data_IF_813402275821
#
_entry.id   IF_813402275821
#
_cell.length_a   1.000
_cell.length_b   1.000
_cell.length_c   1.000
_cell.angle_alpha   90.00
_cell.angle_beta   90.00
_cell.angle_gamma   90.00
#
_symmetry.space_group_name_H-M   'P 1'
#
loop_
_entity.id
_entity.type
_entity.pdbx_description
1 polymer ?
#
# COMPACT_ATOMS: atom_id res chain seq x y z
N UNK A 1 -45.17 -1.62 31.81
CA UNK A 1 -45.14 -2.40 30.65
C UNK A 1 -43.97 -2.11 29.31
N UNK A 2 -42.68 -1.90 30.02
CA UNK A 2 -41.61 -1.52 29.28
C UNK A 2 -40.33 -2.69 29.40
N UNK A 3 -40.69 -3.72 30.39
CA UNK A 3 -39.29 -3.69 31.04
C UNK A 3 -38.72 -5.01 30.02
N UNK A 4 -39.81 -6.25 29.35
CA UNK A 4 -39.69 -7.03 28.94
C UNK A 4 -39.09 -7.32 27.71
N UNK A 5 -39.10 -5.78 26.75
CA UNK A 5 -38.47 -5.85 25.06
C UNK A 5 -36.85 -5.73 25.41
N UNK A 6 -36.47 -5.23 26.80
CA UNK A 6 -35.13 -4.90 26.40
C UNK A 6 -34.13 -5.88 26.43
N UNK A 7 -33.79 -7.37 27.26
CA UNK A 7 -33.07 -8.27 27.24
C UNK A 7 -32.99 -8.83 25.66
N UNK A 8 -33.92 -9.18 24.83
CA UNK A 8 -34.28 -9.48 23.23
C UNK A 8 -33.54 -8.60 22.23
N UNK A 9 -33.83 -7.09 22.54
CA UNK A 9 -33.12 -6.12 21.90
C UNK A 9 -31.51 -6.57 21.82
N UNK A 10 -31.37 -6.35 22.69
CA UNK A 10 -29.37 -6.22 23.16
C UNK A 10 -28.95 -7.70 22.95
N UNK A 11 -29.96 -8.96 23.01
CA UNK A 11 -28.81 -10.06 22.17
C UNK A 11 -28.83 -9.84 20.60
N UNK A 12 -29.70 -9.72 20.30
CA UNK A 12 -30.08 -9.08 19.17
C UNK A 12 -29.08 -8.19 18.55
N UNK A 13 -28.66 -7.26 18.87
CA UNK A 13 -27.71 -6.02 18.83
C UNK A 13 -26.68 -6.77 18.27
N UNK A 14 -25.78 -7.64 19.39
CA UNK A 14 -24.88 -8.07 19.91
C UNK A 14 -24.35 -9.31 18.88
N UNK A 15 -25.31 -10.09 18.19
CA UNK A 15 -24.99 -10.84 16.76
C UNK A 15 -25.18 -10.13 16.18
N UNK A 16 -25.67 -8.52 15.82
CA UNK A 16 -25.03 -7.97 14.66
C UNK A 16 -23.41 -8.39 14.41
N UNK A 17 -23.10 -9.05 13.22
CA UNK A 17 -21.52 -8.98 13.02
C UNK A 17 -20.80 -7.64 12.89
N UNK A 18 -20.11 -7.41 13.70
CA UNK A 18 -18.92 -6.38 13.84
C UNK A 18 -18.64 -5.30 12.45
N UNK A 19 -19.54 -5.12 12.16
CA UNK A 19 -19.08 -3.93 10.60
C UNK A 19 -18.06 -3.91 10.28
N UNK A 20 -17.28 -5.18 8.57
CA UNK A 20 -16.12 -5.13 9.03
C UNK A 20 -15.56 -3.53 8.62
N UNK A 21 -14.34 -3.16 9.47
CA UNK A 21 -14.08 -1.36 9.31
C UNK A 21 -13.51 -0.96 7.64
N UNK A 22 -14.17 -0.26 7.41
CA UNK A 22 -13.12 0.06 6.10
C UNK A 22 -11.52 0.49 6.30
N UNK A 23 -11.04 0.56 5.09
CA UNK A 23 -8.80 0.69 4.95
C UNK A 23 -8.96 1.75 5.69
N UNK A 24 -9.71 2.98 5.15
CA UNK A 24 -9.56 4.47 5.10
C UNK A 24 -9.46 4.63 6.62
N UNK A 25 -10.72 4.17 7.49
CA UNK A 25 -10.72 4.05 9.18
C UNK A 25 -9.83 3.69 9.74
N UNK A 26 -9.53 2.02 9.66
CA UNK A 26 -8.09 1.57 9.83
C UNK A 26 -6.81 2.26 9.74
N UNK A 27 -6.67 2.95 9.19
CA UNK A 27 -5.46 4.35 8.63
C UNK A 27 -5.34 5.19 9.61
N UNK A 28 -6.76 5.94 9.61
CA UNK A 28 -7.16 6.95 10.65
C UNK A 28 -6.93 6.52 12.27
N UNK A 29 -7.01 5.07 12.52
CA UNK A 29 -7.02 4.25 13.90
C UNK A 29 -5.49 4.19 14.22
N UNK A 30 -4.61 4.04 13.30
CA UNK A 30 -3.32 3.98 12.94
C UNK A 30 -2.36 5.19 13.50
N UNK A 31 -2.99 6.25 12.85
CA UNK A 31 -2.41 7.25 13.44
C UNK A 31 -2.36 7.75 14.67
N UNK A 32 -4.20 7.21 15.21
CA UNK A 32 -4.27 7.99 16.66
C UNK A 32 -3.28 7.21 17.98
N UNK A 33 -3.22 5.64 17.29
CA UNK A 33 -2.71 4.64 18.18
C UNK A 33 -1.11 4.68 18.45
N UNK A 34 -0.12 5.24 16.92
CA UNK A 34 0.86 5.88 17.01
C UNK A 34 1.29 6.97 17.28
N UNK A 35 0.37 7.57 17.91
CA UNK A 35 0.14 9.24 18.28
C UNK A 35 0.68 10.04 17.18
N UNK A 36 0.73 9.85 16.23
CA UNK A 36 1.15 10.21 14.67
C UNK A 36 0.43 12.01 14.72
N UNK A 37 0.79 12.84 15.11
CA UNK A 37 0.49 14.11 15.65
C UNK A 37 0.84 15.46 15.77
N UNK A 38 0.14 16.29 15.28
CA UNK A 38 1.06 17.99 15.12
C UNK A 38 0.50 18.54 16.73
N UNK A 39 0.96 18.56 17.49
CA UNK A 39 0.50 19.40 18.50
C UNK A 39 0.14 20.95 18.37
N UNK A 40 -0.67 21.77 18.61
CA UNK A 40 -1.07 23.17 18.43
C UNK A 40 -1.66 22.83 19.62
N UNK A 41 -0.38 24.22 20.29
CA UNK A 41 -1.42 24.44 21.90
C UNK A 41 -1.67 23.21 22.78
N UNK A 42 -3.33 23.09 22.96
CA UNK A 42 -3.58 22.17 23.88
C UNK A 42 -4.20 21.11 22.95
N UNK A 43 -4.18 21.60 21.53
CA UNK A 43 -5.03 20.16 20.45
C UNK A 43 -3.98 19.61 20.10
N UNK A 44 -4.43 18.22 19.85
CA UNK A 44 -3.80 17.20 18.88
C UNK A 44 -4.67 17.28 17.45
N UNK A 45 -3.45 17.55 16.54
CA UNK A 45 -4.49 17.50 14.97
C UNK A 45 -3.41 15.86 14.21
N UNK A 46 -4.47 15.38 13.75
CA UNK A 46 -4.01 14.28 13.72
C UNK A 46 -4.43 14.54 11.64
N UNK A 47 -3.27 13.25 10.80
CA UNK A 47 -3.67 13.42 9.42
C UNK A 47 -5.36 13.05 9.23
N UNK A 48 -6.46 13.84 8.47
CA UNK A 48 -7.52 13.90 8.21
C UNK A 48 -7.63 12.80 6.90
N UNK A 49 -8.49 12.07 6.32
CA UNK A 49 -8.92 12.07 5.01
C UNK A 49 -9.55 13.10 4.15
N UNK A 50 -8.95 13.36 3.22
CA UNK A 50 -9.38 14.30 2.69
C UNK A 50 -10.07 13.45 1.52
N UNK A 51 -9.86 12.62 0.35
CA UNK A 51 -10.45 12.13 -0.39
C UNK A 51 -9.58 10.68 -0.64
N UNK A 52 -10.90 9.61 -0.93
CA UNK A 52 -10.74 8.26 -1.15
C UNK A 52 -10.62 8.22 -2.86
N UNK A 53 -9.72 7.65 -3.91
CA UNK A 53 -9.95 7.73 -5.08
C UNK A 53 -9.88 6.01 -5.09
N UNK A 54 -11.18 5.79 -5.90
CA UNK A 54 -11.06 4.11 -5.79
C UNK A 54 -10.16 3.50 -7.33
N UNK A 55 -9.58 2.90 -7.74
CA UNK A 55 -9.16 2.35 -9.01
C UNK A 55 -8.91 1.02 -8.98
N UNK A 56 -9.22 0.08 -10.34
CA UNK A 56 -8.98 -1.14 -10.18
C UNK A 56 -8.52 -2.16 -9.38
N UNK A 57 -7.26 -1.79 -9.13
CA UNK A 57 -6.16 -2.74 -8.48
C UNK A 57 -5.41 -1.98 -6.95
N UNK A 58 -6.20 -0.75 -6.88
CA UNK A 58 -5.60 0.05 -5.94
C UNK A 58 -6.96 1.19 -5.22
N UNK A 59 -6.41 1.31 -4.32
CA UNK A 59 -7.55 2.64 -3.32
C UNK A 59 -6.30 3.36 -2.67
N UNK A 60 -6.29 4.83 -3.28
CA UNK A 60 -5.44 5.85 -2.96
C UNK A 60 -6.29 6.85 -1.93
N UNK A 61 -5.84 6.85 -0.78
CA UNK A 61 -6.05 7.50 0.32
C UNK A 61 -5.14 8.56 0.45
N UNK A 62 -6.15 9.90 0.11
CA UNK A 62 -5.61 11.49 0.37
C UNK A 62 -5.36 12.12 1.95
N UNK A 63 -5.03 12.23 2.32
CA UNK A 63 -4.84 12.89 4.08
C UNK A 63 -4.12 14.16 3.83
N UNK A 64 -4.67 15.21 4.68
CA UNK A 64 -3.81 16.12 5.36
C UNK A 64 -2.65 15.69 6.14
N UNK A 65 -1.62 16.40 6.24
CA UNK A 65 -0.53 15.86 7.22
C UNK A 65 0.79 16.75 7.39
N UNK A 66 0.25 18.21 7.52
CA UNK A 66 0.73 19.18 7.81
C UNK A 66 1.57 19.06 8.74
N UNK A 67 2.91 19.52 8.78
CA UNK A 67 3.33 19.34 9.91
C UNK A 67 4.71 18.69 10.37
N UNK A 68 4.06 17.23 9.31
CA UNK A 68 4.16 16.00 9.78
C UNK A 68 5.44 15.88 8.66
N UNK A 69 6.73 15.45 9.16
CA UNK A 69 7.49 14.73 8.52
C UNK A 69 7.97 13.34 7.50
N UNK A 70 8.20 13.55 6.17
CA UNK A 70 7.45 12.17 5.12
C UNK A 70 8.31 10.73 6.04
N UNK A 71 9.36 11.14 6.37
CA UNK A 71 10.40 10.36 7.46
C UNK A 71 9.26 9.52 8.27
N UNK A 72 8.28 10.09 9.10
CA UNK A 72 7.66 9.44 9.89
C UNK A 72 6.95 8.19 9.38
N UNK A 73 5.95 9.07 8.28
CA UNK A 73 5.11 7.89 7.64
C UNK A 73 5.71 6.81 6.60
N UNK A 74 7.19 6.45 6.15
CA UNK A 74 8.25 5.71 6.35
C UNK A 74 8.53 4.62 7.08
N UNK A 75 8.70 4.89 8.47
CA UNK A 75 8.97 4.34 9.47
C UNK A 75 7.55 3.43 9.92
N UNK A 76 6.59 4.20 9.79
CA UNK A 76 5.12 3.51 10.47
C UNK A 76 4.57 2.77 8.76
N UNK A 77 5.01 2.39 8.04
CA UNK A 77 4.79 2.04 6.50
C UNK A 77 4.41 0.23 6.75
N UNK A 78 5.28 0.13 7.70
CA UNK A 78 5.20 -1.52 7.89
C UNK A 78 3.69 -1.86 8.98
N UNK A 79 3.40 -0.88 9.92
CA UNK A 79 1.90 -1.12 10.58
C UNK A 79 0.77 -1.02 9.49
N UNK A 80 0.66 -0.32 8.76
CA UNK A 80 -0.29 0.03 7.99
C UNK A 80 -0.34 -1.13 7.21
N UNK A 81 0.97 -2.36 6.46
CA UNK A 81 0.90 -2.92 5.92
C UNK A 81 0.59 -4.35 6.88
N UNK A 82 0.66 -4.59 8.17
CA UNK A 82 -0.12 -5.54 8.88
C UNK A 82 -1.16 -5.13 9.37
N UNK A 83 -1.85 -4.32 9.52
CA UNK A 83 -3.26 -3.28 9.79
C UNK A 83 -4.10 -3.80 9.09
N UNK A 84 -3.45 -3.89 7.46
CA UNK A 84 -4.52 -3.88 6.50
C UNK A 84 -4.34 -5.33 5.79
N UNK A 85 -3.17 -6.21 5.54
CA UNK A 85 -2.63 -7.64 5.36
C UNK A 85 -3.13 -7.03 3.60
N UNK A 86 -2.02 -5.94 3.21
CA UNK A 86 -2.09 -5.69 2.01
C UNK A 86 -0.85 -4.68 1.74
N UNK A 87 -0.33 -4.68 0.27
CA UNK A 87 0.35 -3.79 -0.18
C UNK A 87 0.26 -2.56 -0.21
N UNK A 88 1.02 -1.58 0.19
CA UNK A 88 1.21 -0.44 0.35
C UNK A 88 2.42 0.41 -0.04
N UNK A 89 2.05 1.89 -1.13
CA UNK A 89 2.82 2.41 -1.12
C UNK A 89 2.28 4.55 -0.63
N UNK A 90 3.39 4.81 0.06
CA UNK A 90 3.71 5.99 0.44
C UNK A 90 3.76 7.35 -0.33
N UNK A 91 2.98 7.96 -1.40
CA UNK A 91 3.44 9.36 -2.14
C UNK A 91 3.34 10.62 -1.19
N UNK A 92 4.47 11.46 -1.41
CA UNK A 92 3.85 12.88 -0.99
C UNK A 92 4.09 14.17 -2.03
N UNK A 93 2.95 14.33 -2.55
CA UNK A 93 2.57 15.82 -3.65
C UNK A 93 1.40 16.68 -2.89
N UNK A 94 1.57 17.27 -2.12
CA UNK A 94 1.06 18.07 -1.08
C UNK A 94 0.10 17.67 -0.28
N UNK A 95 -0.47 16.34 -0.56
CA UNK A 95 -1.07 15.30 0.79
C UNK A 95 -0.43 14.46 0.95
N UNK A 96 -0.41 13.77 1.91
CA UNK A 96 -0.38 12.43 2.06
C UNK A 96 -1.24 11.37 1.25
N UNK A 97 -0.35 10.52 0.11
CA UNK A 97 -0.99 9.49 -0.74
C UNK A 97 -0.67 8.01 -0.28
N UNK A 98 -1.99 7.31 0.50
CA UNK A 98 -1.59 6.13 1.28
C UNK A 98 -2.24 5.10 -0.32
N UNK A 99 -1.56 4.46 -0.65
CA UNK A 99 -1.84 3.82 -2.07
C UNK A 99 -2.07 2.29 -1.34
N UNK A 100 -3.36 1.72 -1.36
CA UNK A 100 -3.78 0.44 -0.88
C UNK A 100 -4.16 -0.43 -1.71
N UNK A 101 -2.96 -1.13 -2.10
CA UNK A 101 -3.24 -2.61 -3.27
C UNK A 101 -4.11 -3.46 -2.89
N UNK A 102 -4.77 -3.97 -4.17
CA UNK A 102 -6.21 -4.90 -3.68
C UNK A 102 -5.21 -6.34 -3.82
N UNK A 103 -4.40 -6.24 -3.96
CA UNK A 103 -2.94 -7.49 -4.32
C UNK A 103 -1.95 -7.73 -3.80
N UNK A 104 -1.66 -8.44 -3.37
CA UNK A 104 -0.03 -8.48 -2.62
C UNK A 104 0.73 -9.09 -3.95
N UNK A 105 1.66 -8.49 -4.46
CA UNK A 105 3.27 -8.57 -4.83
C UNK A 105 3.66 -10.57 -4.74
N UNK A 106 3.79 -11.08 -5.53
CA UNK A 106 3.98 -12.45 -5.57
C UNK A 106 5.41 -12.27 -5.16
N UNK A 107 5.98 -13.46 -3.97
CA UNK A 107 6.96 -13.31 -3.44
C UNK A 107 7.91 -13.98 -4.38
N UNK A 108 7.62 -14.93 -5.65
CA UNK A 108 8.67 -15.16 -6.30
C UNK A 108 7.97 -15.04 -7.54
N UNK A 109 8.39 -14.45 -8.65
CA UNK A 109 8.08 -14.44 -9.92
C UNK A 109 8.75 -15.21 -10.86
N UNK A 110 8.40 -15.99 -11.63
CA UNK A 110 8.83 -16.68 -12.78
C UNK A 110 9.52 -16.55 -13.74
N UNK A 111 10.19 -16.53 -14.48
CA UNK A 111 10.44 -15.97 -16.02
C UNK A 111 9.80 -16.88 -16.92
N UNK A 112 8.86 -16.48 -17.82
CA UNK A 112 8.16 -17.66 -18.82
C UNK A 112 7.88 -16.79 -20.07
N UNK A 113 7.94 -17.72 -20.88
CA UNK A 113 8.02 -17.13 -22.24
C UNK A 113 6.99 -15.99 -23.07
N UNK A 114 6.16 -16.28 -21.99
CA UNK A 114 4.80 -15.18 -22.60
C UNK A 114 4.97 -13.73 -22.27
N UNK A 115 5.81 -13.45 -20.82
CA UNK A 115 6.06 -12.19 -20.94
C UNK A 115 7.13 -11.47 -21.70
N UNK A 116 8.11 -12.54 -22.77
CA UNK A 116 8.89 -11.82 -23.67
C UNK A 116 7.86 -11.32 -25.26
N UNK A 117 8.65 -10.24 -25.39
CA UNK A 117 7.93 -9.33 -26.65
C UNK A 117 8.55 -9.37 -27.40
N UNK A 118 7.93 -8.79 -29.10
CA UNK A 118 8.72 -9.74 -30.25
C UNK A 118 10.10 -7.98 -30.47
N UNK A 119 9.76 -7.02 -29.02
CA UNK A 119 10.60 -5.75 -29.49
C UNK A 119 11.63 -6.23 -28.63
N UNK A 120 12.83 -5.62 -28.88
CA UNK A 120 14.08 -4.97 -27.84
C UNK A 120 13.72 -4.99 -26.59
N UNK A 121 12.81 -5.38 -25.84
CA UNK A 121 12.33 -5.30 -24.49
C UNK A 121 12.56 -6.04 -23.91
N UNK A 122 13.20 -6.08 -22.45
CA UNK A 122 13.65 -7.51 -21.35
C UNK A 122 12.69 -6.62 -20.24
N UNK A 123 12.03 -8.07 -19.90
CA UNK A 123 11.02 -7.93 -18.83
C UNK A 123 12.39 -7.68 -17.39
N UNK A 124 11.58 -6.77 -16.72
CA UNK A 124 13.00 -6.42 -15.11
C UNK A 124 12.08 -6.55 -14.07
N UNK A 125 11.14 -6.92 -14.16
CA UNK A 125 9.73 -6.79 -13.21
C UNK A 125 9.12 -7.10 -12.98
N UNK A 126 8.21 -6.78 -12.04
CA UNK A 126 6.29 -6.95 -11.93
C UNK A 126 6.37 -6.11 -10.65
N UNK A 127 4.96 -5.16 -11.20
CA UNK A 127 4.52 -4.90 -10.28
C UNK A 127 2.38 -4.17 -9.72
N UNK A 128 2.61 -3.70 -9.02
CA UNK A 128 1.08 -3.91 -9.35
C UNK A 128 0.04 -3.50 -10.73
N UNK A 129 0.75 -2.85 -11.30
CA UNK A 129 0.12 -2.34 -12.36
C UNK A 129 0.76 -3.50 -13.79
N UNK A 130 1.68 -4.44 -13.76
CA UNK A 130 2.01 -4.99 -14.62
C UNK A 130 3.42 -5.90 -14.39
N UNK A 131 3.82 -6.21 -16.12
CA UNK A 131 5.51 -6.45 -15.82
C UNK A 131 6.02 -5.18 -16.01
N UNK A 132 6.90 -4.84 -15.65
CA UNK A 132 8.05 -3.70 -16.57
C UNK A 132 8.96 -4.24 -17.03
N UNK A 133 9.19 -3.30 -18.02
CA UNK A 133 10.13 -3.59 -20.05
C UNK A 133 11.20 -2.70 -19.77
N UNK A 134 12.27 -2.64 -19.63
CA UNK A 134 13.42 -1.99 -20.33
C UNK A 134 13.45 -2.21 -21.70
N UNK A 135 13.48 -0.89 -22.10
CA UNK A 135 13.70 -0.59 -23.65
C UNK A 135 15.12 -0.71 -23.90
N UNK A 136 15.56 -1.02 -24.75
CA UNK A 136 17.41 -1.16 -25.02
C UNK A 136 17.02 -0.40 -26.75
N UNK A 137 16.30 0.08 -27.12
CA UNK A 137 15.99 0.61 -28.55
C UNK A 137 15.96 2.19 -27.97
N UNK A 138 15.89 2.65 -26.84
CA UNK A 138 15.59 3.59 -26.12
C UNK A 138 17.09 4.25 -25.39
N UNK A 139 17.16 3.61 -24.49
CA UNK A 139 17.92 2.93 -23.15
C UNK A 139 19.41 1.79 -23.78
N UNK A 140 20.36 1.75 -24.28
CA UNK A 140 20.88 1.11 -25.32
C UNK A 140 21.76 0.14 -23.88
N UNK A 141 21.76 0.80 -23.02
CA UNK A 141 23.29 0.28 -21.59
C UNK A 141 22.32 0.06 -20.70
N UNK A 142 22.33 -0.89 -19.56
CA UNK A 142 21.91 -1.23 -18.61
C UNK A 142 23.10 -1.22 -17.20
N UNK A 143 22.82 -1.10 -16.19
CA UNK A 143 24.13 -1.32 -15.40
C UNK A 143 22.81 -1.99 -14.19
N UNK A 144 23.62 -2.96 -13.57
CA UNK A 144 22.86 -4.24 -12.79
C UNK A 144 23.71 -3.79 -11.79
N UNK A 145 23.23 -3.38 -10.80
CA UNK A 145 23.60 -3.04 -8.80
C UNK A 145 23.32 -4.13 -8.17
N UNK A 146 23.63 -3.91 -6.81
CA UNK A 146 23.29 -4.64 -5.88
C UNK A 146 24.85 -5.40 -4.85
N UNK A 147 24.20 -6.82 -4.11
CA UNK A 147 25.26 -7.20 -3.19
C UNK A 147 24.90 -9.20 -3.53
N UNK A 148 25.66 -9.53 -3.35
CA UNK A 148 26.08 -10.75 -3.88
C UNK A 148 24.15 -12.12 -3.00
N UNK A 149 23.82 -12.96 -3.81
CA UNK A 149 22.95 -13.29 -3.80
C UNK A 149 21.56 -12.90 -3.85
N UNK A 150 21.36 -11.84 -4.38
CA UNK A 150 20.39 -10.72 -4.43
C UNK A 150 19.48 -10.83 -5.93
N UNK A 151 20.02 -12.06 -6.75
CA UNK A 151 19.60 -12.08 -7.58
C UNK A 151 20.45 -11.49 -8.96
N UNK A 152 20.96 -10.76 -9.05
CA UNK A 152 21.45 -10.04 -10.27
C UNK A 152 22.30 -10.81 -11.25
N UNK A 153 23.29 -12.20 -10.76
CA UNK A 153 23.83 -12.85 -11.85
C UNK A 153 22.28 -13.86 -12.52
N UNK A 154 21.14 -13.74 -11.57
CA UNK A 154 19.84 -14.35 -12.31
C UNK A 154 19.59 -13.45 -12.69
N UNK A 155 19.00 -12.42 -12.72
CA UNK A 155 18.67 -11.67 -13.49
C UNK A 155 19.14 -11.22 -14.93
N UNK A 156 20.52 -11.39 -15.16
CA UNK A 156 21.59 -11.26 -16.03
C UNK A 156 21.25 -12.52 -17.09
N UNK A 157 20.96 -13.41 -16.75
CA UNK A 157 21.20 -14.82 -17.32
C UNK A 157 19.47 -14.59 -18.03
N UNK A 158 18.48 -14.71 -17.02
CA UNK A 158 17.13 -14.67 -17.40
C UNK A 158 17.22 -13.34 -18.68
N UNK A 159 17.60 -12.72 -18.97
CA UNK A 159 17.20 -11.32 -19.91
C UNK A 159 18.01 -11.65 -21.16
N UNK A 160 19.25 -12.62 -20.82
CA UNK A 160 19.97 -12.98 -22.10
C UNK A 160 19.33 -15.08 -22.30
N UNK A 161 18.93 -15.12 -22.40
CA UNK A 161 18.31 -16.47 -22.52
C UNK A 161 17.48 -16.09 -23.57
#
# INVERSE_FOLDING_TARGET
MLEWFAPPLLIAAAMLPKRKMSDGKKIEEIFKNARICVKDGDSFSYPKLYKTIKQEHKATYLHYHSGIPSEIFNKIKPVFEDELNKDIEIEYEGLLKINVYNQILPKKWTFDNNILTQKWEAPIGKNHDGTLYHDFNKYPHMLVGGVTRFGKTVFIKEIFL
#
